data_IF_141840624868
#
_entry.id   IF_141840624868
#
_cell.length_a   1.000
_cell.length_b   1.000
_cell.length_c   1.000
_cell.angle_alpha   90.00
_cell.angle_beta   90.00
_cell.angle_gamma   90.00
#
_symmetry.space_group_name_H-M   'P 1'
#
loop_
_entity.id
_entity.type
_entity.pdbx_description
1 polymer ?
#
# COMPACT_ATOMS: atom_id res chain seq x y z
N UNK A 1 36.46 -39.39 11.74
CA UNK A 1 36.64 -39.21 10.18
C UNK A 1 35.46 -37.79 9.57
N UNK A 2 34.97 -36.58 10.01
CA UNK A 2 34.05 -35.81 9.74
C UNK A 2 34.60 -35.25 8.57
N UNK A 3 33.38 -34.93 7.32
CA UNK A 3 33.53 -34.46 6.46
C UNK A 3 32.92 -33.37 6.36
N UNK A 4 33.28 -32.01 6.58
CA UNK A 4 32.67 -30.61 6.56
C UNK A 4 32.78 -30.73 5.21
N UNK A 5 31.31 -30.64 4.80
CA UNK A 5 30.88 -29.78 3.15
C UNK A 5 31.08 -28.32 3.58
N UNK A 6 32.24 -28.13 2.77
CA UNK A 6 32.22 -26.51 2.32
C UNK A 6 31.90 -26.42 1.73
N UNK A 7 30.85 -25.55 1.71
CA UNK A 7 29.98 -24.71 0.50
C UNK A 7 30.44 -23.73 0.24
N UNK A 8 30.79 -23.34 -1.17
CA UNK A 8 31.46 -22.79 -1.75
C UNK A 8 30.96 -21.23 -1.62
N UNK A 9 31.83 -20.73 -1.10
CA UNK A 9 31.33 -19.05 -1.08
C UNK A 9 31.04 -18.28 -1.80
N UNK A 10 31.92 -18.86 -3.10
CA UNK A 10 31.15 -17.75 -4.50
C UNK A 10 30.27 -18.15 -4.97
N UNK A 11 29.91 -19.37 -5.24
CA UNK A 11 28.08 -19.45 -5.77
C UNK A 11 27.13 -18.78 -5.12
N UNK A 12 27.37 -18.22 -3.67
CA UNK A 12 26.33 -17.28 -3.10
C UNK A 12 26.44 -16.05 -3.90
N UNK A 13 27.79 -15.83 -4.07
CA UNK A 13 28.08 -13.82 -4.33
C UNK A 13 27.87 -14.21 -6.00
N UNK A 14 27.99 -14.85 -6.26
CA UNK A 14 27.85 -14.86 -8.55
C UNK A 14 25.95 -15.37 -7.99
N UNK A 15 25.44 -16.06 -7.51
CA UNK A 15 23.77 -15.66 -7.47
C UNK A 15 23.10 -14.85 -6.55
N UNK A 16 23.79 -14.32 -5.70
CA UNK A 16 23.18 -12.72 -5.86
C UNK A 16 23.26 -11.51 -6.39
N UNK A 17 24.93 -11.43 -7.62
CA UNK A 17 24.98 -10.60 -8.00
C UNK A 17 24.41 -11.15 -9.75
N UNK A 18 23.83 -12.28 -10.05
CA UNK A 18 22.76 -12.35 -11.36
C UNK A 18 21.32 -11.67 -11.02
N UNK A 19 21.06 -12.16 -9.65
CA UNK A 19 19.15 -11.52 -8.98
C UNK A 19 19.44 -10.27 -9.21
N UNK A 20 20.40 -9.71 -8.71
CA UNK A 20 21.00 -8.02 -7.88
C UNK A 20 20.44 -6.95 -9.81
N UNK A 21 20.96 -7.53 -10.97
CA UNK A 21 20.87 -7.09 -12.18
C UNK A 21 19.38 -6.65 -12.91
N UNK A 22 18.82 -7.98 -12.42
CA UNK A 22 17.88 -7.80 -13.40
C UNK A 22 16.36 -7.04 -12.66
N UNK A 23 16.84 -6.80 -11.33
CA UNK A 23 15.97 -6.16 -10.29
C UNK A 23 16.27 -4.84 -10.42
N UNK A 24 17.73 -4.25 -10.70
CA UNK A 24 17.62 -2.64 -10.55
C UNK A 24 17.40 -2.50 -11.52
N UNK A 25 17.18 -3.12 -13.65
CA UNK A 25 16.94 -2.64 -14.47
C UNK A 25 15.75 -2.60 -14.04
N UNK A 26 14.79 -3.25 -13.65
CA UNK A 26 13.14 -3.15 -13.45
C UNK A 26 12.76 -1.97 -12.86
N UNK A 27 13.49 -1.66 -11.46
CA UNK A 27 13.44 -0.50 -10.60
C UNK A 27 13.50 0.53 -11.94
N UNK A 28 14.62 0.65 -13.28
CA UNK A 28 14.90 1.73 -13.55
C UNK A 28 13.82 1.47 -14.98
N UNK A 29 13.10 0.82 -15.19
CA UNK A 29 11.95 0.94 -15.89
C UNK A 29 10.95 1.37 -14.85
N UNK A 30 10.68 1.08 -14.07
CA UNK A 30 9.26 1.72 -13.04
C UNK A 30 9.74 3.19 -12.84
N UNK A 31 10.77 3.59 -12.56
CA UNK A 31 11.36 5.02 -12.52
C UNK A 31 10.52 5.54 -14.17
N UNK A 32 10.85 5.35 -14.91
CA UNK A 32 10.94 5.86 -16.24
C UNK A 32 9.23 5.91 -16.30
N UNK A 33 9.17 4.91 -16.58
CA UNK A 33 7.12 4.65 -16.47
C UNK A 33 6.11 5.74 -16.02
N UNK A 34 6.96 5.79 -14.33
CA UNK A 34 6.28 6.22 -13.85
C UNK A 34 6.52 8.39 -14.02
N UNK A 35 7.60 8.60 -14.19
CA UNK A 35 7.96 9.14 -14.80
C UNK A 35 7.22 10.38 -16.12
N UNK A 36 7.42 9.39 -16.73
CA UNK A 36 6.22 9.13 -17.72
C UNK A 36 4.64 9.73 -17.70
N UNK A 37 4.60 8.87 -16.88
CA UNK A 37 2.77 8.83 -16.42
C UNK A 37 2.73 10.61 -16.14
N UNK A 38 3.45 10.92 -14.80
CA UNK A 38 2.98 11.96 -14.33
C UNK A 38 3.09 13.15 -15.20
N UNK A 39 4.48 13.11 -15.94
CA UNK A 39 4.53 14.33 -17.13
C UNK A 39 3.81 14.40 -18.04
N UNK A 40 3.13 13.49 -18.67
CA UNK A 40 2.00 13.46 -19.79
C UNK A 40 0.63 14.16 -18.88
N UNK A 41 0.89 13.61 -17.74
CA UNK A 41 -0.66 14.38 -16.93
C UNK A 41 -0.38 15.59 -16.61
N UNK A 42 1.03 15.98 -16.40
CA UNK A 42 0.86 17.51 -15.92
C UNK A 42 1.26 18.16 -17.14
N UNK A 43 1.29 17.78 -18.14
CA UNK A 43 1.36 18.45 -19.68
C UNK A 43 -0.27 19.00 -20.35
N UNK A 44 -1.45 18.06 -19.65
CA UNK A 44 -2.58 18.26 -19.99
C UNK A 44 -3.30 19.42 -19.07
N UNK A 45 -2.57 19.62 -18.33
CA UNK A 45 -3.43 21.07 -16.81
C UNK A 45 -3.78 20.19 -15.49
N UNK A 46 -3.92 21.12 -15.16
CA UNK A 46 -4.47 21.14 -13.43
C UNK A 46 -5.66 20.70 -13.71
N UNK A 47 -6.10 19.37 -12.21
CA UNK A 47 -7.84 19.75 -12.43
C UNK A 47 -7.79 19.92 -10.52
N UNK A 48 -8.58 20.57 -10.37
CA UNK A 48 -9.14 20.86 -8.36
C UNK A 48 -9.41 19.53 -7.63
N UNK A 49 -9.81 18.35 -8.44
CA UNK A 49 -9.93 17.17 -8.04
C UNK A 49 -9.26 16.58 -6.92
N UNK A 50 -9.75 15.80 -5.91
CA UNK A 50 -8.76 15.28 -4.90
C UNK A 50 -8.47 14.08 -5.49
N UNK A 51 -8.94 13.17 -6.71
CA UNK A 51 -8.93 12.25 -7.07
C UNK A 51 -7.56 12.72 -8.34
N UNK A 52 -7.15 13.58 -8.94
CA UNK A 52 -6.07 13.99 -9.94
C UNK A 52 -4.83 14.33 -9.09
N UNK A 53 -5.09 14.89 -8.08
CA UNK A 53 -4.19 14.76 -6.78
C UNK A 53 -3.51 13.34 -6.31
N UNK A 54 -4.53 13.14 -6.13
CA UNK A 54 -4.16 11.51 -5.55
C UNK A 54 -3.42 10.90 -6.70
N UNK A 55 -3.75 10.69 -8.09
CA UNK A 55 -2.91 10.05 -9.14
C UNK A 55 -1.87 10.75 -9.50
N UNK A 56 -1.60 11.99 -9.22
CA UNK A 56 -0.43 12.77 -9.10
C UNK A 56 0.90 12.31 -8.44
N UNK A 57 0.61 12.66 -7.58
CA UNK A 57 1.20 12.01 -5.93
C UNK A 57 1.61 10.86 -6.28
N UNK A 58 0.50 9.51 -6.61
CA UNK A 58 0.95 8.21 -6.50
C UNK A 58 2.10 8.05 -7.69
N UNK A 59 2.22 8.62 -8.85
CA UNK A 59 3.51 8.57 -9.67
C UNK A 59 4.43 9.06 -8.98
N UNK A 60 4.67 10.69 -9.16
CA UNK A 60 5.76 11.20 -8.13
C UNK A 60 6.27 10.72 -7.35
N UNK A 61 5.61 9.79 -6.05
CA UNK A 61 6.25 9.48 -4.80
C UNK A 61 6.79 8.14 -5.11
N UNK A 62 5.98 6.96 -5.81
CA UNK A 62 6.28 5.98 -6.47
C UNK A 62 8.08 6.38 -7.78
N UNK A 63 8.22 6.96 -8.61
CA UNK A 63 9.09 7.45 -9.23
C UNK A 63 10.18 8.37 -8.23
N UNK A 64 10.08 9.57 -7.28
CA UNK A 64 10.80 9.71 -6.29
C UNK A 64 11.39 8.26 -5.76
N UNK A 65 10.35 7.73 -4.91
CA UNK A 65 11.20 6.91 -3.84
C UNK A 65 12.03 5.58 -4.16
N UNK A 66 11.49 5.08 -5.70
CA UNK A 66 12.44 4.04 -6.41
C UNK A 66 13.68 4.57 -6.82
N UNK A 67 13.64 5.64 -7.37
CA UNK A 67 14.99 6.58 -7.97
C UNK A 67 15.99 6.65 -6.19
N UNK A 68 15.65 6.94 -5.64
CA UNK A 68 16.40 6.76 -3.94
C UNK A 68 16.63 5.93 -3.46
N UNK A 69 15.87 4.72 -3.48
CA UNK A 69 16.43 3.26 -3.87
C UNK A 69 17.16 2.81 -4.61
N UNK A 70 17.21 2.98 -5.80
CA UNK A 70 18.68 3.11 -6.82
C UNK A 70 19.44 3.31 -6.39
N UNK A 71 19.83 4.74 -5.65
CA UNK A 71 20.69 5.73 -5.86
C UNK A 71 21.33 5.41 -4.04
N UNK A 72 20.78 4.72 -3.64
CA UNK A 72 21.35 3.83 -1.80
C UNK A 72 21.61 2.79 -2.75
N UNK A 73 21.28 1.81 -3.45
CA UNK A 73 22.02 0.58 -3.42
C UNK A 73 23.10 1.01 -4.51
N UNK A 74 23.06 1.95 -5.14
CA UNK A 74 24.14 1.85 -6.21
C UNK A 74 25.39 2.57 -5.55
N UNK A 75 25.16 3.49 -4.58
CA UNK A 75 26.03 4.29 -3.18
C UNK A 75 26.43 3.11 -2.32
N UNK A 76 25.64 2.10 -2.54
CA UNK A 76 26.46 1.10 -1.14
C UNK A 76 25.80 1.58 0.61
N UNK A 77 25.20 2.33 0.10
CA UNK A 77 24.51 2.97 1.94
C UNK A 77 23.68 2.68 2.13
N UNK A 78 22.69 1.61 1.46
CA UNK A 78 22.25 0.26 1.90
C UNK A 78 22.09 -0.12 3.11
N UNK A 79 23.41 -0.98 3.37
CA UNK A 79 24.06 -1.70 4.45
C UNK A 79 24.60 -0.40 5.69
N UNK A 80 24.45 0.52 5.26
CA UNK A 80 24.97 1.86 6.11
C UNK A 80 23.15 1.59 7.42
N UNK A 81 22.66 2.15 6.61
CA UNK A 81 21.38 2.52 7.51
C UNK A 81 20.65 1.60 8.64
N UNK A 82 20.70 1.95 9.68
CA UNK A 82 19.89 1.77 10.91
C UNK A 82 18.47 1.10 10.62
N UNK A 83 18.08 0.19 9.16
CA UNK A 83 17.01 -0.12 8.74
C UNK A 83 16.98 -1.34 8.58
N UNK A 84 15.57 -2.08 8.30
CA UNK A 84 15.77 -3.19 7.88
C UNK A 84 15.23 -3.23 6.16
N UNK A 85 16.38 -3.23 4.91
CA UNK A 85 16.39 -2.73 3.79
C UNK A 85 15.41 -3.66 3.01
N UNK A 86 15.22 -4.89 3.08
CA UNK A 86 14.44 -5.87 2.87
C UNK A 86 13.55 -5.93 2.68
N UNK A 87 12.80 -5.35 4.29
CA UNK A 87 11.43 -5.40 4.37
C UNK A 87 10.92 -3.70 4.13
N UNK A 88 11.20 -2.73 3.85
CA UNK A 88 11.61 -1.30 3.63
C UNK A 88 11.23 -2.07 2.30
N UNK A 89 11.71 -2.27 1.24
CA UNK A 89 11.85 -1.98 0.00
C UNK A 89 10.88 -3.15 -0.39
N UNK A 90 10.64 -4.37 -0.08
CA UNK A 90 9.38 -5.39 -0.10
C UNK A 90 8.04 -4.02 0.27
N UNK A 91 8.17 -3.66 1.17
CA UNK A 91 6.44 -2.97 1.95
C UNK A 91 6.58 -1.70 1.02
N UNK A 92 7.51 -1.19 0.21
CA UNK A 92 7.59 -0.26 -0.71
C UNK A 92 6.90 -0.48 -1.98
N UNK A 93 7.49 -1.70 -2.65
CA UNK A 93 7.64 -2.38 -3.67
C UNK A 93 5.27 -2.68 -3.72
N UNK A 94 5.56 -2.91 -2.36
CA UNK A 94 3.97 -3.52 -2.67
C UNK A 94 2.77 -2.45 -2.64
N UNK A 95 3.15 -1.71 -1.12
CA UNK A 95 2.43 -0.41 -1.94
C UNK A 95 2.67 0.65 -2.64
N UNK A 96 3.67 0.64 -3.53
CA UNK A 96 3.52 1.11 -4.68
C UNK A 96 2.67 0.22 -5.88
N UNK A 97 2.77 -0.72 -5.70
CA UNK A 97 1.76 -1.65 -6.87
C UNK A 97 0.45 -1.44 -6.19
N UNK A 98 0.03 -1.12 -4.91
CA UNK A 98 -1.48 -0.86 -5.23
C UNK A 98 -2.04 0.61 -5.25
N UNK A 99 -1.03 1.48 -4.96
CA UNK A 99 -1.13 3.03 -5.31
C UNK A 99 -1.53 2.98 -7.06
N UNK A 100 -0.32 2.31 -7.74
CA UNK A 100 -0.38 2.78 -9.25
C UNK A 100 -1.95 1.88 -9.78
N UNK A 101 -2.18 0.64 -9.13
CA UNK A 101 -3.16 -0.07 -9.47
C UNK A 101 -4.66 0.91 -9.14
N UNK A 102 -4.63 1.43 -8.03
CA UNK A 102 -5.85 2.29 -7.97
C UNK A 102 -5.42 3.82 -9.19
N UNK A 103 -4.72 4.15 -9.31
CA UNK A 103 -3.99 5.49 -10.02
C UNK A 103 -4.46 4.62 -11.40
N UNK A 104 -4.43 3.63 -12.15
CA UNK A 104 -4.18 3.11 -13.10
C UNK A 104 -6.15 2.84 -13.43
N UNK A 105 -6.79 2.88 -12.42
CA UNK A 105 -8.36 2.80 -12.48
C UNK A 105 -9.02 4.05 -11.94
N UNK A 106 -8.32 4.97 -11.44
CA UNK A 106 -9.31 6.12 -10.37
C UNK A 106 -8.61 6.91 -12.27
N UNK A 107 -7.72 7.39 -12.78
CA UNK A 107 -7.30 8.61 -13.53
C UNK A 107 -8.59 8.34 -14.75
N UNK A 108 -8.66 7.47 -15.47
CA UNK A 108 -9.39 6.86 -16.72
C UNK A 108 -11.08 7.09 -16.32
N UNK A 109 -11.20 6.32 -15.23
CA UNK A 109 -12.57 6.88 -15.05
C UNK A 109 -13.43 7.97 -14.26
N UNK A 110 -12.28 8.80 -13.48
CA UNK A 110 -12.85 9.70 -12.82
C UNK A 110 -12.10 11.46 -13.25
N UNK A 111 -10.83 11.11 -13.39
CA UNK A 111 -9.87 12.12 -14.40
C UNK A 111 -10.65 12.48 -15.67
N UNK A 112 -10.14 11.61 -16.52
CA UNK A 112 -10.61 11.86 -18.00
C UNK A 112 -11.39 12.26 -18.52
N UNK A 113 -11.14 13.90 -19.42
CA UNK A 113 -12.09 14.81 -19.52
C UNK A 113 -11.90 14.71 -20.89
N UNK A 114 -11.32 13.91 -21.38
CA UNK A 114 -11.39 13.46 -23.08
C UNK A 114 -10.91 12.38 -23.84
N UNK A 115 -11.83 11.66 -24.19
CA UNK A 115 -12.00 10.07 -24.54
C UNK A 115 -11.33 9.97 -25.69
N UNK A 116 -10.15 9.85 -26.04
CA UNK A 116 -9.57 9.60 -27.38
C UNK A 116 -8.15 11.47 -27.46
N UNK A 117 -8.36 11.52 -26.37
CA UNK A 117 -6.46 12.40 -26.54
C UNK A 117 -5.42 11.61 -25.67
N UNK A 118 -4.42 11.41 -26.79
CA UNK A 118 -3.48 10.72 -26.91
C UNK A 118 -2.44 10.54 -25.47
N UNK A 119 -2.43 11.93 -25.04
CA UNK A 119 -1.65 11.86 -23.93
C UNK A 119 -2.37 11.05 -22.74
N UNK A 120 -3.42 11.42 -22.57
CA UNK A 120 -4.20 10.59 -21.41
C UNK A 120 -4.65 9.34 -21.45
N UNK A 121 -5.07 8.49 -22.53
CA UNK A 121 -4.62 7.49 -23.13
C UNK A 121 -3.08 6.51 -22.67
N UNK A 122 -2.09 7.66 -23.24
CA UNK A 122 -0.98 7.01 -22.96
C UNK A 122 -0.52 6.95 -21.07
N UNK A 123 -0.78 8.12 -20.89
CA UNK A 123 -0.27 8.03 -19.17
C UNK A 123 -1.48 7.15 -18.85
N UNK A 124 -2.26 6.64 -18.69
CA UNK A 124 -3.05 5.61 -18.35
C UNK A 124 -2.52 4.09 -18.71
N UNK A 125 -1.90 3.77 -20.35
CA UNK A 125 -1.00 2.98 -20.25
C UNK A 125 0.10 2.70 -19.76
N UNK A 126 1.15 3.89 -19.46
CA UNK A 126 2.65 3.66 -19.20
C UNK A 126 2.09 3.73 -17.52
N UNK A 127 0.45 4.06 -16.39
CA UNK A 127 0.37 3.46 -15.53
C UNK A 127 0.35 2.30 -15.16
N UNK A 128 -0.47 1.33 -15.93
CA UNK A 128 -0.73 0.27 -15.81
C UNK A 128 0.63 -0.61 -16.04
N UNK A 129 1.52 -0.31 -16.94
CA UNK A 129 2.48 -0.80 -17.51
C UNK A 129 3.35 -0.71 -15.63
N UNK A 130 3.39 0.01 -15.36
CA UNK A 130 4.37 0.69 -14.18
C UNK A 130 3.52 -0.28 -12.96
N UNK A 131 2.45 -0.65 -12.89
CA UNK A 131 1.65 -1.08 -11.89
C UNK A 131 2.25 -2.69 -11.98
N UNK A 132 2.20 -3.29 -13.14
CA UNK A 132 2.66 -4.71 -13.93
C UNK A 132 4.30 -4.93 -13.16
N UNK A 133 4.90 -3.70 -13.35
CA UNK A 133 6.22 -3.92 -13.09
C UNK A 133 6.96 -3.77 -11.70
N UNK A 134 5.91 -3.34 -11.02
CA UNK A 134 6.35 -3.55 -9.30
C UNK A 134 5.59 -4.43 -9.12
N UNK A 135 4.45 -5.29 -9.94
CA UNK A 135 3.92 -6.89 -9.08
C UNK A 135 4.92 -7.39 -9.78
N UNK A 136 5.80 -7.27 -10.81
CA UNK A 136 6.87 -8.60 -11.04
C UNK A 136 8.05 -8.50 -10.11
N UNK A 137 8.24 -7.21 -9.51
CA UNK A 137 9.28 -7.19 -8.08
C UNK A 137 8.61 -7.71 -7.06
N UNK A 138 7.50 -7.42 -6.49
CA UNK A 138 7.32 -8.18 -5.49
C UNK A 138 6.96 -9.86 -5.91
N UNK A 139 6.71 -10.14 -7.10
CA UNK A 139 7.08 -11.57 -7.38
C UNK A 139 8.45 -12.36 -7.40
N UNK A 140 9.36 -11.48 -7.72
CA UNK A 140 11.02 -11.61 -7.75
C UNK A 140 11.44 -12.14 -6.38
N UNK A 141 11.18 -10.41 -5.96
CA UNK A 141 11.37 -10.57 -4.47
C UNK A 141 11.29 -11.67 -3.26
N UNK A 142 9.88 -12.02 -3.33
CA UNK A 142 9.20 -13.09 -2.53
C UNK A 142 9.81 -14.38 -3.37
N UNK A 143 10.01 -14.69 -4.32
CA UNK A 143 11.01 -16.18 -4.91
C UNK A 143 11.94 -16.69 -5.00
N UNK A 144 12.75 -15.54 -3.92
CA UNK A 144 14.60 -15.32 -3.62
C UNK A 144 14.20 -16.35 -2.44
N UNK A 145 15.04 -17.25 -2.23
CA UNK A 145 14.82 -18.46 -1.03
C UNK A 145 16.12 -17.47 0.29
N UNK A 146 15.50 -16.99 1.00
CA UNK A 146 16.06 -16.88 2.26
C UNK A 146 15.99 -15.48 2.36
N UNK A 147 15.04 -14.69 1.62
CA UNK A 147 15.32 -13.55 2.06
C UNK A 147 14.09 -13.07 2.75
N UNK A 148 13.09 -13.69 3.01
CA UNK A 148 12.03 -13.58 3.64
C UNK A 148 12.40 -14.12 4.93
N UNK A 149 13.03 -13.07 5.79
CA UNK A 149 13.00 -12.77 6.97
C UNK A 149 12.85 -11.53 7.57
N UNK A 150 12.14 -11.00 7.11
CA UNK A 150 11.00 -9.55 8.03
C UNK A 150 10.16 -9.98 8.35
N UNK A 151 9.32 -8.91 9.29
CA UNK A 151 7.73 -9.38 9.40
C UNK A 151 7.02 -8.85 8.43
N UNK A 152 7.45 -7.90 7.26
CA UNK A 152 6.77 -7.26 6.27
C UNK A 152 6.41 -8.06 5.38
N UNK A 153 7.19 -8.95 5.19
CA UNK A 153 7.56 -10.16 3.97
C UNK A 153 6.82 -11.22 4.62
N UNK A 154 6.14 -11.33 5.10
CA UNK A 154 5.08 -12.04 5.70
C UNK A 154 3.64 -11.67 5.64
N UNK A 155 2.42 -13.01 5.36
CA UNK A 155 1.72 -12.22 5.08
C UNK A 155 0.82 -11.30 6.23
N UNK A 156 0.72 -11.30 7.69
CA UNK A 156 -0.10 -10.64 8.10
C UNK A 156 1.34 -8.88 7.61
N UNK A 157 1.87 -8.89 7.69
CA UNK A 157 2.75 -7.52 7.19
C UNK A 157 2.20 -7.06 6.30
N UNK A 158 2.50 -7.92 5.20
CA UNK A 158 1.30 -7.28 4.05
C UNK A 158 -0.06 -6.88 4.15
N UNK A 159 -0.47 -7.50 4.57
CA UNK A 159 -1.87 -7.23 5.24
C UNK A 159 -1.93 -5.88 6.19
N UNK A 160 -1.30 -5.05 6.57
CA UNK A 160 -0.87 -4.11 7.40
C UNK A 160 -0.71 -2.94 6.14
N UNK A 161 0.30 -3.40 5.23
CA UNK A 161 0.44 -2.40 3.86
C UNK A 161 -0.81 -2.10 3.27
N UNK A 162 -1.54 -3.12 3.09
CA UNK A 162 -2.73 -3.51 2.15
C UNK A 162 -4.20 -2.52 3.21
N UNK A 163 -3.91 -2.67 4.26
CA UNK A 163 -4.79 -1.89 5.28
C UNK A 163 -4.40 -0.36 5.44
N UNK A 164 -3.05 -0.02 5.51
CA UNK A 164 -3.18 1.52 5.62
C UNK A 164 -3.67 1.87 3.94
N UNK A 165 -3.33 1.25 2.74
CA UNK A 165 -3.38 1.76 1.97
C UNK A 165 -5.26 2.03 1.32
N UNK A 166 -5.78 1.09 1.50
CA UNK A 166 -7.69 1.08 1.86
C UNK A 166 -7.91 2.17 2.38
N UNK A 167 -7.42 2.44 4.00
CA UNK A 167 -7.56 3.65 4.27
C UNK A 167 -7.33 5.02 3.63
N UNK A 168 -6.29 5.21 3.03
CA UNK A 168 -5.80 6.06 2.24
C UNK A 168 -7.24 6.44 1.14
N UNK A 169 -7.43 5.77 0.44
CA UNK A 169 -8.49 5.54 -0.52
C UNK A 169 -9.71 6.20 0.26
N UNK A 170 -10.24 5.64 1.30
CA UNK A 170 -11.13 5.92 2.29
C UNK A 170 -10.92 7.63 2.38
N UNK A 171 -10.19 8.02 2.66
CA UNK A 171 -9.24 9.19 3.23
C UNK A 171 -9.77 10.47 2.06
N UNK A 172 -9.33 10.10 0.48
CA UNK A 172 -9.69 10.83 -0.64
C UNK A 172 -10.96 10.95 -1.01
N UNK A 173 -11.94 9.67 -0.61
CA UNK A 173 -13.16 9.86 -0.79
C UNK A 173 -14.12 10.42 0.23
N UNK A 174 -13.61 10.88 1.37
CA UNK A 174 -14.36 11.72 2.60
C UNK A 174 -15.17 13.11 1.73
N UNK A 175 -16.05 13.21 2.11
CA UNK A 175 -16.54 14.77 1.96
C UNK A 175 -16.57 15.53 3.45
N UNK A 176 -15.54 16.57 3.65
CA UNK A 176 -16.01 16.81 5.04
C UNK A 176 -16.86 17.62 5.34
N UNK A 177 -17.67 18.51 4.63
CA UNK A 177 -19.01 19.15 5.23
C UNK A 177 -20.09 18.09 4.98
N UNK A 178 -19.96 17.00 4.89
CA UNK A 178 -21.20 16.00 5.34
C UNK A 178 -20.65 15.07 6.25
N UNK A 179 -19.40 14.71 6.67
CA UNK A 179 -18.41 14.33 7.87
C UNK A 179 -18.74 15.22 9.23
N UNK A 180 -19.07 16.05 8.50
CA UNK A 180 -19.09 17.31 9.69
C UNK A 180 -20.31 17.45 10.50
N UNK A 181 -21.62 16.85 9.14
CA UNK A 181 -22.78 17.17 9.86
C UNK A 181 -23.07 16.35 10.64
N UNK A 182 -22.87 14.91 10.60
CA UNK A 182 -23.27 13.84 11.04
C UNK A 182 -22.60 13.10 12.40
N UNK A 183 -22.47 12.94 13.48
CA UNK A 183 -21.75 12.54 14.26
C UNK A 183 -21.15 11.30 14.32
N UNK A 184 -22.49 10.09 13.71
CA UNK A 184 -22.22 8.87 13.11
C UNK A 184 -21.18 8.76 12.00
N UNK A 185 -21.27 9.82 11.05
CA UNK A 185 -19.52 9.69 10.29
C UNK A 185 -18.76 10.35 10.71
N UNK A 186 -18.38 11.06 11.80
CA UNK A 186 -17.39 11.49 12.62
C UNK A 186 -16.98 10.34 13.06
N UNK A 187 -17.74 9.01 13.78
CA UNK A 187 -17.54 8.28 14.70
C UNK A 187 -16.40 7.41 13.22
N UNK A 188 -16.90 6.87 12.25
CA UNK A 188 -16.31 6.44 11.23
C UNK A 188 -15.25 6.84 10.72
N UNK A 189 -14.88 8.24 10.45
CA UNK A 189 -13.41 8.91 10.42
C UNK A 189 -12.86 8.93 11.85
N UNK A 190 -12.80 8.40 13.03
CA UNK A 190 -12.17 8.06 13.61
C UNK A 190 -11.79 6.78 13.77
N UNK A 191 -13.03 6.15 13.64
CA UNK A 191 -12.33 4.33 13.31
C UNK A 191 -10.96 4.26 12.73
N UNK A 192 -11.27 5.08 10.75
CA UNK A 192 -10.30 5.02 10.00
C UNK A 192 -9.09 5.48 9.98
N UNK A 193 -9.30 6.73 11.03
CA UNK A 193 -7.69 7.40 11.57
C UNK A 193 -7.09 6.31 12.44
N UNK A 194 -7.74 6.19 13.49
CA UNK A 194 -7.29 5.30 14.70
C UNK A 194 -6.52 4.24 14.14
N UNK A 195 -7.04 3.05 12.88
CA UNK A 195 -6.75 1.85 12.54
C UNK A 195 -5.22 2.46 11.31
N UNK A 196 -5.83 3.00 10.57
CA UNK A 196 -4.52 4.20 10.10
C UNK A 196 -3.44 4.37 10.78
N UNK A 197 -3.28 5.16 11.81
CA UNK A 197 -2.27 5.49 12.67
C UNK A 197 -1.69 3.94 13.19
N UNK A 198 -2.22 3.03 13.36
CA UNK A 198 -1.53 1.74 14.00
C UNK A 198 -1.21 1.36 13.06
N UNK A 199 -1.45 0.80 12.14
CA UNK A 199 -1.25 0.11 10.77
C UNK A 199 0.41 0.92 10.51
N UNK A 200 0.00 2.03 10.34
CA UNK A 200 1.78 2.65 9.83
C UNK A 200 2.71 2.64 10.72
N UNK A 201 2.23 2.80 12.23
CA UNK A 201 2.86 2.67 13.48
C UNK A 201 3.91 1.34 13.63
N UNK A 202 2.97 0.16 13.06
CA UNK A 202 3.51 -1.14 13.08
C UNK A 202 4.45 -1.28 11.75
N UNK A 203 4.16 -0.85 10.78
CA UNK A 203 4.92 -0.26 9.88
C UNK A 203 6.53 0.25 9.63
N UNK A 204 6.02 0.82 10.50
CA UNK A 204 7.01 2.00 10.97
C UNK A 204 8.38 1.47 11.92
N UNK A 205 7.86 0.70 13.11
CA UNK A 205 8.49 0.14 14.33
C UNK A 205 9.43 -1.11 13.44
N UNK A 206 8.66 -1.32 12.66
CA UNK A 206 9.28 -3.13 11.82
C UNK A 206 10.37 -2.26 11.01
N UNK A 207 10.18 -1.57 10.29
CA UNK A 207 11.54 -1.12 9.13
C UNK A 207 12.00 -0.67 10.12
N UNK A 208 11.93 -0.11 10.94
CA UNK A 208 12.85 1.04 12.06
C UNK A 208 13.80 0.13 12.67
N UNK A 209 13.53 -1.71 12.64
CA UNK A 209 14.07 -2.09 13.18
C UNK A 209 13.78 -1.95 14.94
N UNK A 210 12.60 -1.35 15.00
CA UNK A 210 12.53 -1.28 16.85
C UNK A 210 11.58 -1.87 17.15
N UNK A 211 11.33 -2.92 16.95
CA UNK A 211 10.27 -3.62 17.18
C UNK A 211 11.39 -4.51 18.70
N UNK A 212 12.50 -4.99 18.22
CA UNK A 212 13.08 -5.30 19.45
C UNK A 212 13.73 -4.92 20.31
N UNK A 213 13.24 -3.33 20.46
CA UNK A 213 13.27 -2.66 21.33
C UNK A 213 12.18 -2.16 22.92
N UNK A 214 11.15 -2.70 21.86
CA UNK A 214 9.56 -2.64 22.69
C UNK A 214 9.30 -3.90 24.05
N UNK A 215 9.40 -3.31 25.13
CA UNK A 215 9.76 -4.19 26.05
C UNK A 215 8.26 -4.97 26.30
N UNK A 216 7.13 -4.96 25.45
CA UNK A 216 5.61 -5.80 25.35
C UNK A 216 6.11 -6.60 24.24
N UNK A 217 4.98 -7.27 25.05
CA UNK A 217 4.48 -8.76 24.04
C UNK A 217 3.98 -8.45 22.75
N UNK A 218 4.95 -8.04 21.89
CA UNK A 218 4.13 -6.87 20.31
C UNK A 218 3.37 -7.94 19.98
N UNK A 219 3.42 -9.54 19.60
CA UNK A 219 2.51 -10.26 19.20
C UNK A 219 1.08 -10.02 19.80
N UNK A 220 1.23 -9.88 21.02
CA UNK A 220 -0.29 -10.32 21.62
C UNK A 220 -0.63 -9.16 21.60
N UNK A 221 -0.07 -7.89 21.42
CA UNK A 221 -0.49 -6.22 21.20
C UNK A 221 -1.17 -6.31 19.82
N UNK A 222 -0.57 -6.98 18.92
CA UNK A 222 -1.21 -6.60 17.36
C UNK A 222 -2.63 -7.10 17.14
N UNK A 223 -2.56 -8.81 17.76
CA UNK A 223 -3.75 -9.36 17.83
C UNK A 223 -4.89 -8.92 18.54
N UNK A 224 -4.55 -8.44 19.78
CA UNK A 224 -5.52 -7.40 20.89
C UNK A 224 -6.32 -6.19 19.44
N UNK A 225 -5.59 -5.52 18.87
CA UNK A 225 -5.64 -4.72 18.31
C UNK A 225 -6.32 -4.85 17.01
N UNK A 226 -5.64 -6.15 16.70
CA UNK A 226 -7.42 -6.41 14.95
C UNK A 226 -7.83 -6.65 15.58
N UNK A 227 -8.25 -7.41 16.20
CA UNK A 227 -9.51 -7.81 17.40
C UNK A 227 -10.99 -6.33 17.29
N UNK A 228 -9.72 -5.22 18.48
CA UNK A 228 -10.57 -4.37 17.92
C UNK A 228 -10.63 -3.54 16.72
N UNK A 229 -9.81 -3.01 15.57
CA UNK A 229 -9.94 -3.00 14.91
C UNK A 229 -11.03 -4.11 13.59
N UNK A 230 -11.37 -5.18 13.85
CA UNK A 230 -12.43 -5.87 13.02
C UNK A 230 -14.43 -5.30 13.72
N UNK A 231 -13.99 -5.16 15.25
CA UNK A 231 -15.47 -4.59 15.97
C UNK A 231 -15.62 -2.97 15.96
N UNK A 232 -14.44 -2.44 15.41
CA UNK A 232 -15.06 -0.59 15.04
C UNK A 232 -15.15 -1.03 13.82
N UNK A 233 -14.87 -1.79 12.58
CA UNK A 233 -14.95 -1.79 11.55
C UNK A 233 -16.16 -2.56 10.66
N UNK A 234 -16.33 -3.28 12.01
CA UNK A 234 -17.97 -3.24 11.79
C UNK A 234 -19.05 -2.40 12.23
N UNK A 235 -18.59 -1.81 13.26
CA UNK A 235 -19.60 -0.89 13.56
C UNK A 235 -19.67 0.41 12.13
N UNK A 236 -18.20 0.72 11.65
CA UNK A 236 -18.54 1.42 10.46
C UNK A 236 -18.67 1.12 9.55
N UNK A 237 -19.19 -0.42 9.19
CA UNK A 237 -19.84 -0.56 7.60
C UNK A 237 -21.22 -0.73 7.94
N UNK A 238 -22.16 -0.77 9.28
CA UNK A 238 -23.21 -0.39 9.12
C UNK A 238 -23.21 0.58 9.76
N UNK A 239 -23.04 1.55 10.01
CA UNK A 239 -23.15 3.53 10.57
C UNK A 239 -22.86 4.10 9.21
N UNK A 240 -21.74 3.84 8.51
CA UNK A 240 -21.48 5.10 7.23
C UNK A 240 -22.54 4.67 6.77
N UNK A 241 -23.15 3.79 5.74
CA UNK A 241 -24.25 3.85 4.89
C UNK A 241 -25.25 4.03 5.72
N UNK A 242 -25.72 4.12 6.66
CA UNK A 242 -27.19 4.71 7.13
C UNK A 242 -27.26 6.23 7.13
N UNK A 243 -25.83 6.68 7.96
CA UNK A 243 -25.99 8.46 7.65
C UNK A 243 -25.23 8.91 6.37
N UNK A 244 -24.35 8.20 5.56
CA UNK A 244 -24.17 8.88 4.46
C UNK A 244 -25.31 8.68 3.23
N UNK A 245 -26.18 7.79 3.35
CA UNK A 245 -27.09 7.90 2.43
C UNK A 245 -29.03 8.19 2.61
N UNK A 246 -28.52 8.44 3.91
CA UNK A 246 -30.05 8.81 4.50
C UNK A 246 -30.63 9.83 3.75
N UNK A 247 -31.73 10.55 3.64
CA UNK A 247 -31.78 11.67 2.99
C UNK A 247 -31.17 12.15 1.68
N UNK A 248 -30.30 11.29 0.91
CA UNK A 248 -29.48 12.11 0.11
C UNK A 248 -29.47 11.20 -1.06
N UNK A 249 -30.66 11.03 -2.07
CA UNK A 249 -30.37 10.01 -3.20
C UNK A 249 -29.17 10.67 -3.94
N UNK A 250 -29.24 9.83 -5.14
CA UNK A 250 -28.01 10.49 -5.98
C UNK A 250 -28.70 11.47 -6.94
N UNK A 251 -27.94 12.31 -7.41
CA UNK A 251 -28.31 13.27 -8.31
C UNK A 251 -28.70 12.80 -9.76
N UNK A 252 -29.30 12.91 -10.55
CA UNK A 252 -29.74 12.49 -11.52
C UNK A 252 -29.10 12.98 -12.59
N UNK A 253 -28.14 14.13 -12.55
CA UNK A 253 -27.62 14.80 -13.95
C UNK A 253 -26.54 14.99 -13.36
N UNK A 254 -25.69 14.17 -12.45
CA UNK A 254 -24.13 14.12 -12.24
C UNK A 254 -23.67 12.80 -12.43
N UNK A 255 -22.68 13.22 -13.71
CA UNK A 255 -21.61 11.89 -14.23
C UNK A 255 -20.66 11.13 -12.90
N UNK A 256 -20.16 12.64 -12.36
CA UNK A 256 -19.03 12.51 -11.45
C UNK A 256 -19.38 13.01 -9.54
N UNK A 257 -20.32 12.63 -9.00
CA UNK A 257 -20.96 13.26 -7.81
C UNK A 257 -19.50 13.23 -6.77
N UNK A 258 -20.05 14.12 -5.61
CA UNK A 258 -19.35 13.82 -4.73
C UNK A 258 -19.94 12.67 -3.99
N UNK A 259 -21.47 12.35 -3.81
CA UNK A 259 -22.41 10.77 -3.88
C UNK A 259 -21.57 9.53 -4.51
N UNK A 260 -20.86 10.12 -5.26
CA UNK A 260 -20.10 9.00 -5.86
C UNK A 260 -18.41 8.02 -4.96
N UNK A 261 -18.08 9.21 -4.17
CA UNK A 261 -16.95 9.10 -2.89
C UNK A 261 -17.81 8.57 -1.58
N UNK A 262 -19.34 8.47 -1.44
CA UNK A 262 -19.57 7.74 -0.28
C UNK A 262 -19.82 6.38 -0.98
N UNK A 263 -20.10 5.84 -1.94
CA UNK A 263 -20.21 4.13 -2.06
C UNK A 263 -18.85 4.00 -1.94
N UNK A 264 -17.86 4.51 -2.63
CA UNK A 264 -16.36 4.28 -2.43
C UNK A 264 -15.82 4.06 -1.33
N UNK A 265 -16.04 5.14 -0.44
CA UNK A 265 -16.00 4.47 1.17
C UNK A 265 -16.67 3.68 1.62
N UNK A 266 -18.27 3.31 1.56
CA UNK A 266 -18.67 2.33 1.82
C UNK A 266 -18.30 0.58 0.94
N UNK A 267 -17.92 0.59 0.33
CA UNK A 267 -17.17 -0.74 -0.42
C UNK A 267 -15.73 -0.66 0.29
N UNK A 268 -15.06 0.21 0.90
CA UNK A 268 -13.59 0.08 1.18
C UNK A 268 -13.54 0.04 2.37
N UNK A 269 -14.67 0.12 3.21
CA UNK A 269 -14.89 0.09 4.62
C UNK A 269 -15.24 -1.12 4.73
N UNK A 270 -16.05 -1.76 3.64
CA UNK A 270 -15.91 -3.73 3.74
C UNK A 270 -15.25 -4.42 3.34
N UNK A 271 -14.21 -3.60 2.16
CA UNK A 271 -12.58 -4.29 1.89
C UNK A 271 -11.50 -4.12 2.91
N UNK A 272 -11.70 -3.19 4.09
CA UNK A 272 -10.79 -3.40 5.21
C UNK A 272 -11.59 -4.14 6.27
N UNK A 273 -12.41 -3.99 6.61
CA UNK A 273 -12.91 -5.47 7.57
C UNK A 273 -12.63 -6.46 6.92
N UNK A 274 -12.42 -6.73 5.81
CA UNK A 274 -11.96 -8.24 5.12
C UNK A 274 -10.79 -8.11 5.62
N UNK A 275 -9.75 -7.38 5.41
CA UNK A 275 -8.31 -7.52 5.16
C UNK A 275 -7.85 -7.47 6.69
N UNK A 276 -8.79 -6.92 7.82
CA UNK A 276 -8.75 -7.09 9.78
C UNK A 276 -8.89 -8.28 9.69
N UNK A 277 -10.29 -9.07 9.58
CA UNK A 277 -10.40 -10.43 9.61
C UNK A 277 -9.83 -11.61 9.28
N UNK A 278 -9.31 -11.70 8.20
CA UNK A 278 -7.91 -12.02 7.48
C UNK A 278 -6.35 -12.20 8.36
N UNK A 279 -6.00 -11.14 8.26
CA UNK A 279 -5.19 -10.45 9.20
C UNK A 279 -5.43 -11.07 11.01
N UNK A 280 -6.23 -10.74 11.34
CA UNK A 280 -6.58 -11.35 12.88
C UNK A 280 -6.64 -13.11 12.62
N UNK A 281 -6.72 -13.39 11.60
CA UNK A 281 -6.84 -15.06 11.67
C UNK A 281 -5.45 -15.56 11.47
N UNK A 282 -4.76 -15.10 10.67
CA UNK A 282 -3.78 -15.28 10.45
C UNK A 282 -2.39 -14.95 12.22
N UNK A 283 -2.80 -13.87 12.40
CA UNK A 283 -1.74 -13.15 13.56
C UNK A 283 -2.33 -14.30 14.55
N UNK A 284 -3.70 -14.82 14.89
CA UNK A 284 -4.41 -15.56 16.08
C UNK A 284 -3.46 -17.03 15.90
N UNK A 285 -2.93 -17.92 14.23
CA UNK A 285 -2.58 -19.17 14.42
C UNK A 285 -1.16 -18.99 14.18
N UNK A 286 0.25 -17.42 14.26
CA UNK A 286 0.93 -17.57 14.75
C UNK A 286 1.15 -17.45 16.43
N UNK A 287 0.69 -16.94 17.25
CA UNK A 287 0.38 -16.62 18.15
C UNK A 287 0.21 -18.38 19.17
N UNK A 288 -0.32 -19.02 18.29
CA UNK A 288 -1.07 -19.75 19.41
C UNK A 288 -1.38 -21.32 18.89
N UNK A 289 -0.71 -21.51 17.61
CA UNK A 289 0.06 -22.72 16.85
C UNK A 289 1.17 -22.72 16.70
N UNK A 290 1.80 -21.85 16.45
CA UNK A 290 3.28 -22.29 15.57
C UNK A 290 3.85 -21.78 17.01
N UNK A 291 4.11 -20.89 17.52
CA UNK A 291 5.04 -20.79 18.81
C UNK A 291 4.98 -21.87 19.70
N UNK A 292 5.70 -22.91 19.78
CA UNK A 292 5.43 -24.30 21.14
C UNK A 292 5.90 -23.27 22.12
N UNK A 293 5.39 -23.09 23.41
CA UNK A 293 5.57 -22.52 24.78
C UNK A 293 7.29 -23.28 24.88
#
# INVERSE_FOLDING_TARGET
>A
LGSRNLEPCGARSIAMATVSVPLSVLRLLEVALTCVSFSLVASVGHSSSSYWAWCMFSWCFCCFLTLLILVLEFARLSARLPISWDDFTTSFAMLAALMLLAASIIYPSVVFSCPGCARQVAASVTSCLAFLAYCVEVGVTRAQPGQVSGFLSTVPGLLKVLEAFVACIIFISLEPARVSAFPGLQWCVAVYALAFIFSLLIIILTVGRLLGACPCPLEQVLVAFNVLAVLMYATAVIVWPVYAFRNNPRPSNCRHCPWDGLVVVSFMTCVNLLAYIVDTVYSVRLVFFVTPS
#
